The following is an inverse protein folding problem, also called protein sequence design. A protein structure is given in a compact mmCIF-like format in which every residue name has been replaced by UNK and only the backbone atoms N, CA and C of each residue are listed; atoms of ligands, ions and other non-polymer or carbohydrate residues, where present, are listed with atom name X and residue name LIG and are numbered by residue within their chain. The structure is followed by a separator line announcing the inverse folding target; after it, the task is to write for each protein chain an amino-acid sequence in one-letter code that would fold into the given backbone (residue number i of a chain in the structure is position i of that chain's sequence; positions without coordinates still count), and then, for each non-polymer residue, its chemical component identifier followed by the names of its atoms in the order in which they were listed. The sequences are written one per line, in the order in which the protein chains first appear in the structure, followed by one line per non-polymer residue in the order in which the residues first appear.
data_IF_671169813259
#
_entry.id   IF_671169813259
#
_cell.length_a   1.000
_cell.length_b   1.000
_cell.length_c   1.000
_cell.angle_alpha   90.00
_cell.angle_beta   90.00
_cell.angle_gamma   90.00
#
_symmetry.space_group_name_H-M   'P 1'
#
loop_
_entity.id
_entity.type
_entity.pdbx_description
1 polymer ?
#
# COMPACT_ATOMS: atom_id res chain seq x y z
N UNK A 1 -9.52 -39.27 -43.08
CA UNK A 1 -9.15 -37.73 -43.33
C UNK A 1 -11.04 -37.70 -43.75
N UNK A 2 -11.96 -38.76 -42.66
CA UNK A 2 -13.29 -38.36 -43.71
C UNK A 2 -14.33 -38.41 -42.98
N UNK A 3 -13.98 -38.25 -41.53
CA UNK A 3 -15.56 -38.28 -40.74
C UNK A 3 -16.08 -37.05 -40.07
N UNK A 4 -14.56 -35.87 -39.24
CA UNK A 4 -14.42 -34.87 -39.30
C UNK A 4 -14.54 -33.38 -39.97
N UNK A 5 -14.20 -33.57 -41.13
CA UNK A 5 -14.03 -32.84 -42.40
C UNK A 5 -16.06 -32.80 -42.51
N UNK A 6 -16.09 -34.27 -42.76
CA UNK A 6 -17.97 -33.90 -43.46
C UNK A 6 -18.62 -33.06 -41.90
N UNK A 7 -18.26 -33.94 -40.44
CA UNK A 7 -18.53 -32.86 -39.47
C UNK A 7 -18.95 -31.09 -39.81
N UNK A 8 -17.50 -31.02 -39.41
CA UNK A 8 -17.18 -29.84 -40.27
C UNK A 8 -18.03 -28.60 -41.14
N UNK A 9 -18.34 -29.44 -42.18
CA UNK A 9 -19.11 -29.35 -43.33
C UNK A 9 -20.10 -28.68 -42.83
N UNK A 10 -21.23 -30.00 -42.01
CA UNK A 10 -22.57 -30.08 -42.01
C UNK A 10 -22.31 -28.88 -40.90
N UNK A 11 -21.93 -28.61 -40.37
CA UNK A 11 -21.71 -27.28 -38.52
C UNK A 11 -21.55 -26.21 -39.65
N UNK A 12 -20.99 -26.02 -40.68
CA UNK A 12 -20.61 -24.60 -41.01
C UNK A 12 -21.77 -24.60 -42.38
N UNK A 13 -22.67 -25.41 -42.73
CA UNK A 13 -23.91 -25.55 -43.70
C UNK A 13 -25.36 -24.91 -42.95
N UNK A 14 -25.55 -25.58 -41.73
CA UNK A 14 -26.25 -25.54 -40.48
C UNK A 14 -26.13 -24.26 -39.77
N UNK A 15 -25.11 -23.26 -39.56
CA UNK A 15 -24.95 -21.76 -39.21
C UNK A 15 -24.69 -21.32 -40.46
N UNK A 16 -24.69 -21.34 -41.87
CA UNK A 16 -24.74 -20.29 -42.36
C UNK A 16 -25.88 -19.42 -43.03
N UNK A 17 -27.19 -20.12 -42.59
CA UNK A 17 -27.94 -19.28 -43.08
C UNK A 17 -28.43 -18.64 -42.09
N UNK A 18 -28.28 -19.15 -40.58
CA UNK A 18 -28.45 -17.88 -39.19
C UNK A 18 -27.21 -16.69 -39.63
N UNK A 19 -25.71 -17.31 -39.85
CA UNK A 19 -24.84 -15.81 -39.89
C UNK A 19 -25.44 -14.88 -41.01
N UNK A 20 -25.83 -15.32 -42.38
CA UNK A 20 -26.57 -14.50 -43.19
C UNK A 20 -27.03 -13.97 -42.85
N UNK A 21 -28.52 -14.09 -42.15
CA UNK A 21 -29.54 -14.06 -41.69
C UNK A 21 -29.41 -12.32 -40.37
N UNK A 22 -28.38 -12.75 -39.65
CA UNK A 22 -27.81 -12.01 -38.84
C UNK A 22 -27.18 -10.41 -39.58
N UNK A 23 -26.23 -10.97 -39.99
CA UNK A 23 -25.69 -9.93 -41.23
C UNK A 23 -26.27 -8.97 -42.07
N UNK A 24 -27.42 -9.67 -42.64
CA UNK A 24 -28.89 -9.04 -43.30
C UNK A 24 -29.01 -7.92 -42.41
N UNK A 25 -29.80 -8.56 -41.59
CA UNK A 25 -30.27 -7.28 -39.98
C UNK A 25 -29.46 -6.40 -39.32
N UNK A 26 -28.19 -6.59 -39.41
CA UNK A 26 -26.57 -5.73 -39.23
C UNK A 26 -27.01 -4.83 -40.22
N UNK A 27 -26.91 -5.20 -41.55
CA UNK A 27 -26.99 -4.24 -42.12
C UNK A 27 -27.95 -3.16 -42.93
N UNK A 28 -29.21 -3.87 -42.48
CA UNK A 28 -30.23 -3.11 -42.55
C UNK A 28 -30.27 -1.61 -41.35
N UNK A 29 -30.07 -2.09 -40.54
CA UNK A 29 -29.86 -1.37 -38.91
C UNK A 29 -28.81 -0.42 -38.49
N UNK A 30 -26.95 -0.48 -39.34
CA UNK A 30 -26.43 0.53 -39.79
C UNK A 30 -26.85 1.12 -40.67
N UNK A 31 -27.74 1.43 -41.76
CA UNK A 31 -28.17 1.60 -42.54
C UNK A 31 -28.93 3.11 -42.05
N UNK A 32 -30.12 2.38 -40.84
CA UNK A 32 -31.09 3.23 -40.74
C UNK A 32 -30.36 4.13 -39.84
N UNK A 33 -29.08 3.89 -38.94
CA UNK A 33 -28.80 4.43 -37.70
C UNK A 33 -27.64 5.86 -38.94
N UNK A 34 -26.95 5.39 -39.57
CA UNK A 34 -26.46 6.42 -40.53
C UNK A 34 -27.27 7.37 -40.77
N UNK A 35 -28.29 6.77 -41.31
CA UNK A 35 -29.57 8.25 -42.02
C UNK A 35 -30.15 8.55 -40.57
N UNK A 36 -29.77 8.55 -39.85
CA UNK A 36 -30.62 9.29 -38.67
C UNK A 36 -29.80 9.80 -37.57
N UNK A 37 -28.36 9.17 -37.99
CA UNK A 37 -27.86 10.21 -37.02
C UNK A 37 -26.65 10.75 -37.32
N UNK A 38 -25.95 11.66 -36.67
CA UNK A 38 -24.71 12.23 -36.98
C UNK A 38 -23.25 11.32 -36.75
N UNK A 39 -22.27 11.26 -37.44
CA UNK A 39 -20.91 10.60 -37.31
C UNK A 39 -20.55 10.96 -35.95
N UNK A 40 -20.85 11.66 -35.45
CA UNK A 40 -20.28 11.79 -34.07
C UNK A 40 -20.95 11.42 -33.35
N UNK A 41 -22.28 11.53 -33.66
CA UNK A 41 -23.88 10.91 -32.17
C UNK A 41 -23.79 9.69 -32.73
N UNK A 42 -22.81 8.84 -33.53
CA UNK A 42 -23.04 7.36 -33.47
C UNK A 42 -21.84 6.62 -32.93
N UNK A 43 -20.64 7.61 -32.96
CA UNK A 43 -19.40 7.17 -32.30
C UNK A 43 -19.83 7.07 -30.40
N UNK A 44 -20.40 8.64 -30.33
CA UNK A 44 -20.76 8.58 -28.63
C UNK A 44 -21.47 7.25 -28.45
N UNK A 45 -22.47 7.29 -28.89
CA UNK A 45 -23.58 6.39 -28.43
C UNK A 45 -22.68 4.65 -28.53
N UNK A 46 -22.08 4.55 -29.50
CA UNK A 46 -21.23 3.35 -29.85
C UNK A 46 -19.64 3.17 -28.53
N UNK A 47 -19.43 4.27 -28.48
CA UNK A 47 -18.69 4.23 -27.18
C UNK A 47 -19.27 4.28 -25.89
N UNK A 48 -19.83 4.70 -25.26
CA UNK A 48 -21.27 4.99 -24.28
C UNK A 48 -21.52 3.36 -24.49
N UNK A 49 -22.06 3.06 -25.12
CA UNK A 49 -22.77 1.55 -24.99
C UNK A 49 -21.80 0.51 -24.85
N UNK A 50 -20.67 0.37 -25.50
CA UNK A 50 -19.26 -0.47 -25.52
C UNK A 50 -19.35 -0.23 -23.39
N UNK A 51 -19.05 1.23 -23.42
CA UNK A 51 -18.11 1.49 -22.27
C UNK A 51 -18.82 0.93 -20.70
N UNK A 52 -20.43 1.08 -21.22
CA UNK A 52 -21.29 0.56 -19.49
C UNK A 52 -21.40 -0.60 -20.23
N UNK A 53 -21.59 -1.44 -20.79
CA UNK A 53 -21.30 -2.68 -21.52
C UNK A 53 -20.60 -3.43 -20.34
N UNK A 54 -19.33 -3.43 -21.14
CA UNK A 54 -18.08 -3.15 -19.97
C UNK A 54 -17.97 -3.54 -18.68
N UNK A 55 -18.60 -2.15 -18.97
CA UNK A 55 -18.34 -1.96 -16.76
C UNK A 55 -19.84 -2.63 -16.06
N UNK A 56 -21.22 -2.98 -16.83
CA UNK A 56 -22.10 -3.64 -16.55
C UNK A 56 -21.20 -5.27 -16.12
N UNK A 57 -20.75 -5.84 -17.53
CA UNK A 57 -20.08 -7.06 -17.35
C UNK A 57 -19.28 -7.21 -16.49
N UNK A 58 -17.86 -5.97 -16.07
CA UNK A 58 -16.98 -6.41 -15.06
C UNK A 58 -17.93 -6.01 -13.44
N UNK A 59 -18.92 -5.39 -13.67
CA UNK A 59 -19.49 -5.20 -12.22
C UNK A 59 -19.99 -6.86 -12.21
N UNK A 60 -20.74 -7.23 -12.83
CA UNK A 60 -21.68 -8.82 -12.97
C UNK A 60 -20.85 -10.03 -12.86
N UNK A 61 -19.64 -9.82 -13.34
CA UNK A 61 -18.66 -11.09 -13.59
C UNK A 61 -17.34 -11.01 -13.58
N UNK A 62 -16.61 -9.61 -12.66
CA UNK A 62 -15.20 -9.55 -12.30
C UNK A 62 -14.81 -8.97 -11.17
N UNK A 63 -16.05 -9.86 -10.41
CA UNK A 63 -15.69 -9.58 -8.77
C UNK A 63 -15.89 -10.81 -7.84
N UNK A 64 -15.28 -11.05 -6.86
CA UNK A 64 -15.30 -12.27 -6.03
C UNK A 64 -16.23 -11.84 -4.95
N UNK A 65 -16.52 -10.98 -4.77
CA UNK A 65 -17.79 -10.81 -3.85
C UNK A 65 -18.81 -10.69 -4.32
N UNK A 66 -20.02 -11.57 -3.67
CA UNK A 66 -21.86 -11.48 -3.78
C UNK A 66 -21.81 -9.84 -4.10
N UNK A 67 -23.12 -10.24 -4.87
CA UNK A 67 -23.84 -9.07 -5.54
C UNK A 67 -24.40 -8.11 -4.19
N UNK A 68 -24.86 -8.65 -3.24
CA UNK A 68 -25.29 -8.01 -2.37
C UNK A 68 -24.26 -7.44 -1.18
N UNK A 69 -23.06 -7.50 -1.12
CA UNK A 69 -22.04 -6.93 -0.65
C UNK A 69 -21.70 -5.97 -1.10
N UNK A 70 -21.52 -6.01 -3.06
CA UNK A 70 -21.47 -4.46 -3.50
C UNK A 70 -22.58 -3.36 -3.76
N UNK A 71 -23.95 -4.33 -3.90
CA UNK A 71 -24.59 -3.11 -3.57
C UNK A 71 -24.47 -2.54 -2.18
N UNK A 72 -24.70 -2.91 -1.37
CA UNK A 72 -24.22 -2.27 0.27
C UNK A 72 -23.10 -1.73 0.05
N UNK A 73 -21.99 -1.91 -0.61
CA UNK A 73 -21.03 -0.83 -0.42
C UNK A 73 -20.86 0.06 -1.69
N UNK A 74 -21.76 -0.13 -2.38
CA UNK A 74 -21.96 1.19 -3.09
C UNK A 74 -23.12 2.15 -2.84
N UNK A 75 -24.03 1.77 -2.19
CA UNK A 75 -25.00 2.25 -1.15
C UNK A 75 -23.88 3.20 0.12
N UNK A 76 -23.47 2.53 0.72
CA UNK A 76 -22.79 2.93 1.91
C UNK A 76 -21.32 4.06 1.33
N UNK A 77 -21.14 4.21 0.24
CA UNK A 77 -20.56 4.96 -0.48
C UNK A 77 -21.34 6.21 -0.98
N UNK A 78 -22.45 6.02 -0.99
CA UNK A 78 -23.35 6.82 -1.80
C UNK A 78 -23.87 7.43 -0.27
N UNK A 79 -24.30 7.08 0.60
CA UNK A 79 -24.79 7.36 1.99
C UNK A 79 -23.53 7.94 2.86
N UNK A 80 -21.95 7.71 2.87
CA UNK A 80 -21.41 8.36 2.86
C UNK A 80 -21.02 9.96 2.47
N UNK A 81 -21.70 10.03 1.31
CA UNK A 81 -21.40 11.80 0.86
C UNK A 81 -22.20 12.45 1.26
N UNK A 82 -23.57 11.77 1.79
CA UNK A 82 -24.41 12.73 2.37
C UNK A 82 -24.18 13.65 3.47
N UNK A 83 -24.16 15.18 3.34
CA UNK A 83 -23.70 15.91 4.91
C UNK A 83 -23.75 15.83 5.88
N UNK A 84 -24.79 14.83 6.52
CA UNK A 84 -25.13 14.61 7.96
C UNK A 84 -24.14 13.61 8.01
N UNK A 85 -23.79 12.18 7.22
CA UNK A 85 -23.02 11.30 7.49
C UNK A 85 -21.35 11.77 7.60
N UNK A 86 -20.93 12.32 6.38
CA UNK A 86 -19.36 13.17 6.36
C UNK A 86 -19.23 14.01 7.48
N UNK A 87 -20.68 14.62 8.40
CA UNK A 87 -20.47 15.72 9.57
C UNK A 87 -20.33 14.72 10.57
N UNK A 88 -21.00 13.67 10.95
CA UNK A 88 -20.70 12.46 12.02
C UNK A 88 -19.59 11.90 11.77
N UNK A 89 -19.06 11.42 10.74
CA UNK A 89 -17.48 11.11 10.40
C UNK A 89 -16.52 12.10 11.08
N UNK A 90 -16.28 12.91 10.30
CA UNK A 90 -15.50 14.10 10.60
C UNK A 90 -15.93 14.56 12.54
N UNK A 91 -17.02 14.59 12.95
CA UNK A 91 -16.91 14.58 14.64
C UNK A 91 -16.17 13.74 15.09
N UNK A 92 -16.43 12.36 14.58
CA UNK A 92 -15.59 11.57 15.23
C UNK A 92 -14.17 11.16 15.20
N UNK A 93 -13.72 11.48 13.59
CA UNK A 93 -12.18 11.60 13.45
C UNK A 93 -12.02 12.88 14.52
N UNK A 94 -12.19 13.79 14.46
CA UNK A 94 -11.84 15.42 14.98
C UNK A 94 -11.82 14.78 17.06
N UNK A 95 -12.82 14.38 17.51
CA UNK A 95 -13.37 13.60 18.59
C UNK A 95 -12.02 12.40 18.68
N UNK A 96 -11.85 11.75 18.35
CA UNK A 96 -10.39 11.03 18.27
C UNK A 96 -8.97 11.30 18.38
N UNK A 97 -8.92 12.51 17.33
CA UNK A 97 -7.58 13.80 16.89
C UNK A 97 -7.58 14.43 18.56
N UNK A 98 -8.64 14.68 19.10
CA UNK A 98 -8.78 15.64 20.20
C UNK A 98 -8.23 14.73 21.65
N UNK A 99 -8.43 13.21 21.50
CA UNK A 99 -8.07 12.64 22.51
C UNK A 99 -6.95 12.22 22.57
N UNK A 100 -6.66 11.45 21.35
CA UNK A 100 -4.70 10.97 20.95
C UNK A 100 -4.05 12.37 21.26
N UNK A 101 -4.54 13.49 20.97
CA UNK A 101 -3.52 14.52 21.12
C UNK A 101 -3.85 15.25 22.84
N UNK A 102 -4.80 15.03 23.19
CA UNK A 102 -4.63 15.11 24.70
C UNK A 102 -4.00 14.07 25.56
N UNK A 103 -4.16 12.90 24.81
CA UNK A 103 -3.04 11.97 25.86
C UNK A 103 -1.61 12.38 25.64
N UNK A 104 -1.20 12.38 24.07
CA UNK A 104 0.44 12.77 24.12
C UNK A 104 0.22 14.45 24.75
N UNK A 105 -0.31 15.46 24.72
CA UNK A 105 0.02 16.25 25.71
C UNK A 105 -0.19 16.27 26.95
N UNK A 106 -0.76 15.69 27.76
CA UNK A 106 -0.58 14.95 28.99
C UNK A 106 0.97 15.06 29.28
N UNK A 107 1.31 13.55 28.59
CA UNK A 107 2.81 13.87 28.93
C UNK A 107 4.13 14.28 28.63
N UNK A 108 3.70 15.96 27.75
CA UNK A 108 4.95 17.05 28.40
C UNK A 108 3.86 18.47 28.62
N UNK A 109 2.82 18.47 29.14
CA UNK A 109 2.01 19.45 29.96
C UNK A 109 3.43 20.10 30.49
N UNK A 110 3.08 21.69 30.33
CA UNK A 110 3.73 22.37 31.57
C UNK A 110 5.56 22.12 30.93
N UNK A 111 5.83 21.80 29.35
CA UNK A 111 7.18 21.91 29.06
C UNK A 111 6.88 23.18 27.65
N UNK A 112 7.92 23.98 28.38
CA UNK A 112 8.31 24.94 27.02
C UNK A 112 9.03 23.95 25.75
N UNK A 113 7.82 24.33 24.66
CA UNK A 113 8.16 24.02 22.82
C UNK A 113 9.05 24.92 22.49
N UNK A 114 10.14 24.71 21.76
CA UNK A 114 11.10 25.81 21.01
C UNK A 114 10.13 25.23 19.67
N UNK A 115 9.21 26.41 19.36
CA UNK A 115 8.40 26.68 18.16
C UNK A 115 9.16 27.42 16.88
N UNK A 116 10.06 28.28 17.22
CA UNK A 116 10.91 29.15 16.25
C UNK A 116 12.23 28.54 15.78
N UNK A 117 13.14 28.57 15.09
CA UNK A 117 14.37 28.01 14.49
C UNK A 117 15.17 29.77 15.77
N UNK A 118 16.17 29.24 16.92
CA UNK A 118 16.62 30.86 17.24
C UNK A 118 17.51 31.51 16.38
N UNK A 119 17.59 33.07 16.22
CA UNK A 119 18.25 33.54 15.65
C UNK A 119 19.77 33.90 15.50
N UNK A 120 20.61 32.84 16.80
CA UNK A 120 21.68 32.35 16.62
C UNK A 120 22.06 30.91 17.51
N UNK A 121 22.85 30.16 17.05
CA UNK A 121 23.36 28.83 16.94
C UNK A 121 23.22 28.82 18.81
N UNK A 122 22.98 27.80 19.44
CA UNK A 122 23.40 27.15 20.15
C UNK A 122 24.83 26.74 20.83
N UNK A 123 25.50 27.59 21.70
CA UNK A 123 26.54 26.72 21.93
C UNK A 123 26.39 25.41 22.81
N UNK A 124 27.66 24.72 22.36
CA UNK A 124 27.41 22.86 22.62
C UNK A 124 27.21 23.15 23.72
N UNK A 125 27.45 23.35 25.28
CA UNK A 125 27.35 23.46 26.25
C UNK A 125 25.88 23.69 26.69
N UNK A 126 25.61 24.97 26.27
CA UNK A 126 23.50 25.14 25.98
C UNK A 126 22.83 23.91 25.74
N UNK A 127 23.20 23.52 24.03
CA UNK A 127 22.75 22.12 23.38
C UNK A 127 22.66 20.88 24.76
N UNK A 128 23.78 20.90 24.81
CA UNK A 128 23.83 19.23 26.23
C UNK A 128 22.87 19.59 27.45
N UNK A 129 23.02 20.70 28.13
CA UNK A 129 22.39 21.15 29.11
C UNK A 129 20.21 20.93 28.33
N UNK A 130 20.36 21.75 26.98
CA UNK A 130 18.64 21.79 27.21
C UNK A 130 18.85 19.79 26.52
N UNK A 131 19.35 19.11 25.64
CA UNK A 131 19.44 17.89 26.10
C UNK A 131 19.15 16.97 27.43
N UNK A 132 19.89 17.09 28.58
CA UNK A 132 19.76 16.55 29.36
C UNK A 132 18.52 16.96 30.12
N UNK A 133 17.84 18.23 30.06
CA UNK A 133 16.15 18.75 30.43
C UNK A 133 15.40 17.72 29.95
N UNK A 134 15.47 17.50 28.53
CA UNK A 134 14.46 16.64 27.61
C UNK A 134 14.68 14.96 28.28
N UNK A 135 15.83 14.84 28.67
CA UNK A 135 15.64 13.67 29.52
C UNK A 135 14.99 13.18 30.46
N UNK A 136 15.27 14.34 31.36
CA UNK A 136 14.15 14.34 32.87
C UNK A 136 12.97 14.29 32.11
N UNK A 137 12.17 14.57 31.22
CA UNK A 137 10.99 14.03 30.81
C UNK A 137 10.23 12.95 30.90
N UNK A 138 11.63 11.85 31.02
CA UNK A 138 11.20 10.25 31.06
C UNK A 138 10.16 9.68 32.46
N UNK A 139 8.88 10.14 32.13
CA UNK A 139 8.16 9.49 33.55
C UNK A 139 8.00 8.27 33.99
N UNK A 140 8.21 6.85 33.24
CA UNK A 140 8.56 5.77 33.74
C UNK A 140 9.54 5.12 33.37
N UNK A 141 10.34 5.04 34.64
CA UNK A 141 11.61 3.80 35.18
C UNK A 141 11.69 2.41 34.45
N UNK A 142 11.99 2.64 32.94
CA UNK A 142 12.26 1.50 32.17
C UNK A 142 12.99 0.72 32.90
N UNK A 143 13.95 0.83 33.32
CA UNK A 143 15.42 0.41 33.80
C UNK A 143 14.46 -0.96 35.09
N UNK A 144 13.34 -0.53 35.23
CA UNK A 144 13.00 -1.52 36.28
C UNK A 144 12.09 -2.58 35.99
N UNK A 145 12.08 -2.49 34.87
CA UNK A 145 11.93 -4.13 33.94
C UNK A 145 10.26 -4.38 34.20
N UNK A 146 9.28 -3.41 34.46
CA UNK A 146 7.88 -2.98 34.88
C UNK A 146 7.28 -2.88 33.63
N UNK A 147 7.78 -2.04 32.34
CA UNK A 147 7.53 -2.28 31.31
C UNK A 147 7.16 -3.54 30.53
N UNK A 148 5.95 -3.26 29.82
CA UNK A 148 5.98 -4.69 28.39
C UNK A 148 6.80 -4.20 27.03
N UNK A 149 7.33 -4.95 26.71
CA UNK A 149 7.59 -4.22 25.51
C UNK A 149 8.99 -2.95 25.68
N UNK A 150 8.60 -1.92 24.76
CA UNK A 150 9.13 -0.72 24.70
C UNK A 150 10.47 -0.90 24.91
N UNK A 151 11.48 -1.46 25.64
CA UNK A 151 13.10 -1.34 25.58
C UNK A 151 13.44 -2.77 25.89
N UNK A 152 13.94 -3.91 24.98
CA UNK A 152 14.49 -5.20 24.82
C UNK A 152 15.56 -6.01 25.90
N UNK A 153 16.14 -4.52 26.05
CA UNK A 153 17.44 -5.06 26.88
C UNK A 153 18.15 -3.84 27.17
N UNK A 154 18.02 -3.63 28.29
CA UNK A 154 18.58 -2.72 29.44
C UNK A 154 19.88 -3.09 29.02
N UNK A 155 20.53 -1.61 29.02
CA UNK A 155 22.09 -1.63 28.89
C UNK A 155 23.11 -1.96 30.09
N UNK A 156 23.64 -3.00 29.57
CA UNK A 156 25.02 -3.53 30.19
C UNK A 156 25.57 -2.84 29.72
N UNK A 157 26.79 -2.41 30.69
CA UNK A 157 27.80 -1.22 30.27
C UNK A 157 28.52 -1.41 29.23
N UNK A 158 29.02 -2.71 28.65
CA UNK A 158 29.89 -3.52 27.48
C UNK A 158 29.13 -2.92 25.89
N UNK A 159 27.72 -3.34 26.09
CA UNK A 159 26.95 -3.61 24.82
C UNK A 159 26.83 -1.86 24.59
N UNK A 160 26.83 -0.78 25.06
CA UNK A 160 25.93 0.44 25.38
C UNK A 160 27.34 1.10 24.80
N UNK A 161 28.70 0.36 25.42
CA UNK A 161 29.70 1.54 24.67
C UNK A 161 29.88 0.87 23.47
N UNK A 162 29.51 -0.54 22.59
CA UNK A 162 30.05 -0.63 21.28
C UNK A 162 29.09 -0.38 20.29
N UNK A 163 27.48 0.36 20.95
CA UNK A 163 27.02 0.78 20.29
C UNK A 163 27.06 2.22 19.91
N UNK A 164 27.44 3.01 20.94
CA UNK A 164 27.65 4.08 20.73
C UNK A 164 28.96 4.13 20.11
N UNK A 165 30.14 3.62 20.06
CA UNK A 165 31.13 3.50 19.10
C UNK A 165 30.78 3.48 17.54
N UNK A 166 29.92 2.39 17.41
CA UNK A 166 29.16 2.18 16.04
C UNK A 166 28.72 3.07 15.50
N UNK A 167 27.46 3.85 16.58
CA UNK A 167 27.07 4.85 15.76
C UNK A 167 27.77 5.63 15.48
N UNK A 168 29.09 6.10 16.38
CA UNK A 168 30.43 7.36 16.07
C UNK A 168 30.81 7.16 14.77
N UNK A 169 31.14 5.97 14.34
CA UNK A 169 32.31 5.35 13.09
C UNK A 169 31.04 5.57 11.88
N UNK A 170 30.18 5.28 11.83
CA UNK A 170 29.46 5.37 10.88
C UNK A 170 28.07 6.29 10.28
N UNK A 171 28.11 7.36 11.67
CA UNK A 171 27.02 8.64 12.00
C UNK A 171 26.69 8.84 10.56
N UNK A 172 27.64 8.80 9.53
CA UNK A 172 27.41 9.88 8.66
C UNK A 172 27.09 9.28 7.11
N UNK A 173 26.83 7.93 7.17
CA UNK A 173 27.45 7.10 6.33
C UNK A 173 25.60 6.67 5.96
N UNK A 174 25.53 6.73 4.45
CA UNK A 174 24.46 6.54 3.83
C UNK A 174 24.20 5.16 2.93
N UNK A 175 23.42 4.16 2.79
CA UNK A 175 23.71 3.13 1.95
C UNK A 175 23.36 3.37 0.38
N UNK A 176 22.57 4.85 0.15
CA UNK A 176 22.15 4.63 -0.57
C UNK A 176 23.21 5.19 -2.07
N UNK A 177 24.66 5.76 -0.91
CA UNK A 177 25.95 5.74 -2.03
C UNK A 177 26.74 4.60 -2.10
N UNK A 178 26.62 3.43 -2.93
CA UNK A 178 26.97 1.85 -2.41
C UNK A 178 28.24 2.28 -2.98
N UNK A 179 28.64 3.62 -3.21
CA UNK A 179 30.68 3.61 -4.18
C UNK A 179 31.08 3.99 -2.95
N UNK A 180 30.64 4.93 -2.49
CA UNK A 180 31.10 5.65 -0.98
C UNK A 180 30.81 5.04 -0.25
N UNK A 181 30.27 4.16 0.24
CA UNK A 181 30.17 3.27 1.80
C UNK A 181 29.65 1.68 1.75
N UNK A 182 31.12 1.29 0.56
CA UNK A 182 31.19 -0.18 0.68
C UNK A 182 31.05 -1.07 1.88
N UNK A 183 31.54 -0.44 2.96
CA UNK A 183 31.52 -1.28 4.21
C UNK A 183 30.24 -1.20 4.89
N UNK A 184 29.17 -0.37 4.85
CA UNK A 184 27.89 -0.27 5.64
C UNK A 184 27.53 -1.60 4.23
N UNK A 185 27.06 -1.19 3.20
CA UNK A 185 26.87 -2.05 2.42
C UNK A 185 26.96 -3.86 2.83
N UNK A 186 28.65 -4.02 2.99
CA UNK A 186 29.07 -4.96 3.43
C UNK A 186 28.57 -5.62 4.50
N UNK A 187 28.05 -4.70 5.74
CA UNK A 187 27.73 -5.28 6.83
C UNK A 187 26.17 -5.58 6.56
N UNK A 188 25.10 -4.97 5.79
CA UNK A 188 24.33 -5.30 5.72
C UNK A 188 24.21 -6.53 4.72
N UNK A 189 24.49 -6.94 4.22
CA UNK A 189 24.65 -8.15 3.24
C UNK A 189 25.34 -9.09 4.18
N UNK A 190 25.88 -9.07 5.46
CA UNK A 190 26.01 -10.11 6.38
C UNK A 190 25.35 -10.31 7.28
N UNK A 191 24.90 -9.27 8.15
CA UNK A 191 23.45 -9.46 8.31
C UNK A 191 22.28 -9.99 8.10
N UNK A 192 22.00 -9.51 6.38
CA UNK A 192 21.13 -10.21 5.79
C UNK A 192 21.33 -12.03 5.81
N UNK A 193 22.31 -12.60 5.32
CA UNK A 193 23.00 -13.52 5.51
C UNK A 193 22.60 -14.43 6.81
N UNK A 194 23.36 -13.54 8.13
CA UNK A 194 23.57 -14.57 9.13
C UNK A 194 21.79 -14.45 10.06
N UNK A 195 21.05 -13.66 9.53
CA UNK A 195 19.45 -13.47 9.87
C UNK A 195 18.91 -14.98 8.93
N UNK A 196 19.41 -14.87 7.43
CA UNK A 196 18.55 -16.03 6.33
C UNK A 196 19.23 -17.37 7.30
N UNK A 197 20.62 -17.82 7.70
CA UNK A 197 20.99 -18.76 8.07
C UNK A 197 20.39 -19.03 9.25
N UNK A 198 20.46 -18.36 10.36
CA UNK A 198 19.50 -18.36 11.43
C UNK A 198 17.86 -19.10 11.15
N UNK A 199 17.74 -18.77 10.25
CA UNK A 199 16.03 -19.26 9.35
C UNK A 199 16.41 -20.15 8.85
N UNK A 200 17.42 -21.20 8.82
CA UNK A 200 17.78 -22.14 7.85
C UNK A 200 17.64 -21.96 6.39
N UNK A 201 17.70 -21.25 5.92
CA UNK A 201 17.70 -20.66 4.16
C UNK A 201 18.98 -21.08 3.61
N UNK A 202 18.65 -21.39 2.28
CA UNK A 202 19.93 -21.94 1.63
C UNK A 202 20.41 -21.04 0.87
N UNK A 203 21.48 -21.20 -0.41
CA UNK A 203 21.83 -20.35 -1.10
C UNK A 203 21.21 -18.98 -1.93
N UNK A 204 19.85 -19.88 -2.31
CA UNK A 204 18.92 -18.88 -2.87
C UNK A 204 18.32 -18.16 -2.05
N UNK A 205 17.82 -18.42 -0.69
CA UNK A 205 17.32 -17.30 0.26
C UNK A 205 18.37 -16.21 0.27
N UNK A 206 17.55 -14.92 -0.08
CA UNK A 206 18.13 -13.62 -0.01
C UNK A 206 17.04 -12.50 1.09
N UNK A 207 17.38 -11.44 1.56
CA UNK A 207 16.71 -10.59 1.60
C UNK A 207 17.30 -9.32 1.87
N UNK A 208 16.63 -8.22 2.55
CA UNK A 208 16.92 -6.71 2.14
C UNK A 208 17.18 -6.17 3.90
N UNK A 209 17.86 -5.65 4.50
CA UNK A 209 17.99 -4.75 6.01
C UNK A 209 16.09 -3.84 5.12
N UNK A 210 15.39 -3.39 6.11
CA UNK A 210 14.02 -2.27 6.85
C UNK A 210 14.40 -1.36 8.16
N UNK A 211 13.98 -0.44 8.34
CA UNK A 211 13.81 0.73 9.74
C UNK A 211 13.58 -0.43 10.59
N UNK A 212 12.39 -1.31 10.59
CA UNK A 212 11.70 -1.99 11.62
C UNK A 212 10.20 -3.02 10.95
N UNK A 213 9.98 -3.62 11.95
CA UNK A 213 9.11 -4.97 11.45
C UNK A 213 7.91 -4.22 10.46
N UNK A 214 7.14 -2.87 10.76
CA UNK A 214 6.04 -2.23 10.14
C UNK A 214 6.74 -2.47 8.90
N UNK A 215 7.80 -2.06 8.23
CA UNK A 215 8.46 -1.85 6.76
C UNK A 215 8.26 -3.18 6.65
N UNK A 216 9.15 -4.09 6.87
CA UNK A 216 9.43 -5.22 6.71
C UNK A 216 8.09 -6.03 6.12
N UNK A 217 6.81 -5.97 6.81
CA UNK A 217 5.55 -6.64 6.56
C UNK A 217 5.31 -5.83 5.43
N UNK A 218 5.29 -4.84 5.24
CA UNK A 218 4.84 -3.82 3.69
C UNK A 218 5.37 -3.87 2.52
N UNK A 219 6.84 -4.39 2.74
CA UNK A 219 7.35 -4.56 1.56
C UNK A 219 7.10 -6.18 1.39
N UNK A 220 7.21 -7.27 2.39
CA UNK A 220 6.48 -8.48 1.81
C UNK A 220 5.06 -8.61 1.36
N UNK A 221 4.16 -7.95 1.67
CA UNK A 221 2.44 -7.54 1.23
C UNK A 221 3.01 -7.05 0.41
N UNK A 222 3.53 -5.88 -0.60
CA UNK A 222 4.00 -5.46 -1.74
C UNK A 222 4.79 -6.80 -2.74
N UNK A 223 5.57 -7.16 -2.42
CA UNK A 223 6.19 -7.87 -3.27
C UNK A 223 5.17 -9.06 -3.83
N UNK A 224 4.26 -9.77 -2.66
CA UNK A 224 3.50 -10.82 -3.08
C UNK A 224 1.94 -9.75 -3.73
N UNK A 225 1.95 -8.66 -3.42
CA UNK A 225 1.14 -7.87 -4.32
C UNK A 225 1.24 -7.63 -6.10
N UNK A 226 2.31 -7.42 -6.03
CA UNK A 226 2.83 -7.50 -7.24
C UNK A 226 3.57 -8.63 -8.73
N UNK A 227 3.87 -9.58 -7.43
CA UNK A 227 3.82 -11.44 -7.83
C UNK A 227 2.58 -11.83 -8.45
N UNK A 228 1.37 -11.24 -7.85
CA UNK A 228 -0.12 -11.83 -8.52
C UNK A 228 -0.37 -10.84 -9.25
N UNK A 229 0.10 -9.68 -9.22
CA UNK A 229 -0.53 -8.25 -10.45
C UNK A 229 -0.12 -8.76 -11.68
N UNK A 230 1.67 -8.97 -11.36
CA UNK A 230 2.31 -10.13 -12.66
C UNK A 230 1.65 -11.87 -13.36
N UNK A 231 0.91 -12.39 -12.32
CA UNK A 231 0.34 -13.29 -12.62
C UNK A 231 -1.26 -12.77 -13.43
N UNK A 232 -1.87 -12.03 -13.59
CA UNK A 232 -3.03 -11.92 -14.27
C UNK A 232 -3.93 -11.22 -13.16
N UNK A 233 -3.64 -11.47 -11.46
CA UNK A 233 -4.77 -11.07 -10.17
C UNK A 233 -4.86 -9.57 -10.48
N UNK A 234 -6.20 -9.11 -11.00
CA UNK A 234 -6.12 -7.53 -10.68
C UNK A 234 -6.72 -7.18 -9.05
N UNK A 235 -6.57 -8.27 -8.25
CA UNK A 235 -7.38 -7.75 -6.58
C UNK A 235 -6.88 -8.72 -6.01
N UNK A 236 -5.56 -8.80 -5.66
CA UNK A 236 -5.63 -9.65 -4.48
C UNK A 236 -5.54 -9.17 -3.23
N UNK A 237 -6.18 -10.48 -2.24
CA UNK A 237 -6.44 -9.82 -1.21
C UNK A 237 -4.94 -9.70 0.09
N UNK A 238 -4.73 -8.51 0.51
CA UNK A 238 -4.00 -7.82 1.20
C UNK A 238 -4.33 -7.99 2.75
#
# INVERSE_FOLDING_TARGET
MNAIQSLYLKILHEFEPQTNFLSEKTRLLNQQLINSLSPLQLIAITAFVTTCGLSIYQFLFSHDEDISTRIREIIFRMARQLPAVKRKIAEAREATLKTVFNDIAKSVAGHEFTKVLPDHGLSQEELIKKLEHYRKLEKINFKSGKISGCVYKLAKTDMTEIYNKAFTLFGESNPLHVDVFPDIRTMEAEIVRCVATMFHGDIDVCGTMTSGGTESILMACKTYRDLAISKGITKPEM
#
